data_IF_667181208540
#
_entry.id   IF_667181208540
#
_cell.length_a   1.000
_cell.length_b   1.000
_cell.length_c   1.000
_cell.angle_alpha   90.00
_cell.angle_beta   90.00
_cell.angle_gamma   90.00
#
_symmetry.space_group_name_H-M   'P 1'
#
loop_
_entity.id
_entity.type
_entity.pdbx_description
1 polymer ?
#
# COMPACT_ATOMS: atom_id res chain seq x y z
N UNK A 1 -21.07 -31.92 -29.20
CA UNK A 1 -19.28 -31.59 -28.98
C UNK A 1 -19.63 -29.81 -28.31
N UNK A 2 -19.49 -30.40 -27.16
CA UNK A 2 -18.46 -30.80 -26.40
C UNK A 2 -17.02 -30.38 -27.01
N UNK A 3 -16.22 -29.15 -26.52
CA UNK A 3 -15.25 -29.55 -25.49
C UNK A 3 -15.09 -28.39 -24.35
N UNK A 4 -15.32 -28.58 -23.00
CA UNK A 4 -14.71 -27.70 -21.66
C UNK A 4 -13.54 -28.05 -21.61
N UNK A 5 -12.76 -27.03 -21.04
CA UNK A 5 -11.68 -26.91 -19.63
C UNK A 5 -10.70 -25.79 -19.87
N UNK A 6 -9.80 -25.61 -18.98
CA UNK A 6 -10.37 -25.00 -18.02
C UNK A 6 -9.26 -23.56 -17.15
N UNK A 7 -9.91 -22.57 -16.94
CA UNK A 7 -9.23 -21.57 -16.24
C UNK A 7 -9.14 -21.88 -14.31
N UNK A 8 -8.24 -22.34 -14.41
CA UNK A 8 -7.41 -22.25 -12.60
C UNK A 8 -5.73 -22.36 -12.92
N UNK A 9 -4.66 -21.69 -12.48
CA UNK A 9 -3.63 -21.65 -11.42
C UNK A 9 -2.83 -20.94 -12.06
N UNK A 10 -3.05 -19.99 -10.98
CA UNK A 10 -1.85 -18.80 -11.02
C UNK A 10 -2.08 -18.21 -9.58
N UNK A 11 -2.80 -18.01 -9.23
CA UNK A 11 -3.28 -17.20 -7.70
C UNK A 11 -3.12 -17.84 -6.48
N UNK A 12 -2.51 -19.22 -6.53
CA UNK A 12 -2.25 -20.34 -5.54
C UNK A 12 -0.62 -19.87 -5.13
N UNK A 13 0.85 -19.44 -6.06
CA UNK A 13 1.47 -19.35 -5.66
C UNK A 13 1.97 -17.75 -4.84
N UNK A 14 1.43 -16.66 -4.82
CA UNK A 14 1.27 -15.72 -4.44
C UNK A 14 1.20 -15.61 -3.04
N UNK A 15 0.23 -16.67 -2.39
CA UNK A 15 -0.12 -16.52 -1.04
C UNK A 15 0.83 -17.58 0.20
N UNK A 16 1.91 -18.09 -0.70
CA UNK A 16 2.83 -18.74 0.14
C UNK A 16 3.60 -18.11 0.49
N UNK A 17 4.53 -16.63 0.03
CA UNK A 17 5.30 -15.86 0.30
C UNK A 17 5.10 -14.71 1.42
N UNK A 18 3.97 -14.63 1.94
CA UNK A 18 3.18 -13.51 2.58
C UNK A 18 3.13 -14.49 3.99
N UNK A 19 3.13 -15.49 4.40
CA UNK A 19 3.54 -16.30 5.80
C UNK A 19 4.99 -16.10 6.49
N UNK A 20 5.81 -15.64 6.02
CA UNK A 20 7.11 -15.92 6.75
C UNK A 20 7.26 -14.55 7.55
N UNK A 21 6.48 -13.36 7.17
CA UNK A 21 6.62 -12.36 7.43
C UNK A 21 6.07 -11.75 8.79
N UNK A 22 4.88 -12.51 9.59
CA UNK A 22 4.62 -12.53 11.12
C UNK A 22 4.70 -13.09 12.27
N UNK A 23 5.86 -13.55 12.24
CA UNK A 23 6.90 -13.89 13.05
C UNK A 23 7.83 -13.30 13.90
N UNK A 24 8.86 -11.93 13.82
CA UNK A 24 9.41 -11.01 14.31
C UNK A 24 8.52 -10.53 15.07
N UNK A 25 8.09 -10.93 16.53
CA UNK A 25 7.72 -10.01 18.15
C UNK A 25 9.00 -9.34 18.23
N UNK A 26 9.41 -7.96 17.79
CA UNK A 26 10.40 -7.44 18.29
C UNK A 26 9.93 -7.43 20.07
N UNK A 27 10.49 -8.11 21.34
CA UNK A 27 10.24 -7.51 22.49
C UNK A 27 11.96 -6.85 22.72
N UNK A 28 11.85 -5.26 23.41
CA UNK A 28 12.71 -4.90 24.06
C UNK A 28 13.49 -5.16 24.40
N UNK A 29 15.07 -5.64 24.37
CA UNK A 29 16.00 -5.37 25.87
C UNK A 29 16.15 -4.37 26.08
N UNK A 30 16.24 -3.90 27.49
CA UNK A 30 16.75 -2.98 28.30
C UNK A 30 17.22 -3.85 29.57
N UNK A 31 18.47 -4.14 29.34
CA UNK A 31 19.53 -4.50 30.42
C UNK A 31 19.62 -3.46 31.33
N UNK A 32 20.32 -3.78 32.86
CA UNK A 32 21.51 -4.13 32.84
C UNK A 32 21.45 -5.02 34.26
N UNK A 33 22.38 -5.71 34.82
CA UNK A 33 22.87 -6.59 35.92
C UNK A 33 22.49 -8.02 36.05
N UNK A 34 23.68 -8.35 36.13
CA UNK A 34 23.82 -10.38 36.42
C UNK A 34 23.50 -9.75 38.15
N UNK A 35 22.89 -11.54 38.98
CA UNK A 35 23.40 -11.91 39.56
C UNK A 35 23.33 -13.73 39.50
N UNK A 36 24.27 -14.18 39.46
CA UNK A 36 24.02 -15.69 39.48
C UNK A 36 23.16 -16.05 40.63
N UNK A 37 22.73 -17.13 41.44
CA UNK A 37 22.62 -17.72 42.05
C UNK A 37 21.75 -19.34 41.53
N UNK A 38 22.54 -19.94 41.90
CA UNK A 38 21.77 -21.66 41.52
C UNK A 38 20.62 -21.85 43.05
N UNK A 39 19.57 -22.23 42.14
CA UNK A 39 18.82 -23.68 42.96
C UNK A 39 18.01 -24.68 42.17
N UNK A 40 18.43 -25.53 42.29
CA UNK A 40 17.93 -26.86 41.78
C UNK A 40 16.36 -27.05 42.58
N UNK A 41 15.42 -27.75 41.98
CA UNK A 41 14.96 -28.60 42.26
C UNK A 41 13.82 -29.81 41.34
N UNK A 42 14.06 -31.34 41.71
CA UNK A 42 13.68 -32.01 41.32
C UNK A 42 11.88 -32.37 40.30
N UNK A 43 11.88 -32.58 39.26
CA UNK A 43 11.14 -34.26 39.02
C UNK A 43 9.77 -34.60 39.28
N UNK A 44 8.64 -34.76 38.43
CA UNK A 44 7.98 -34.98 39.22
C UNK A 44 6.57 -35.38 38.34
N UNK A 45 6.67 -37.09 37.68
CA UNK A 45 5.85 -37.40 36.29
C UNK A 45 4.87 -37.50 36.94
N UNK A 46 3.51 -37.85 36.65
CA UNK A 46 2.42 -38.28 37.08
C UNK A 46 1.06 -38.64 35.90
N UNK A 47 0.87 -39.63 35.87
CA UNK A 47 -0.06 -40.45 34.52
C UNK A 47 -1.69 -40.29 34.93
N UNK A 48 -2.12 -40.31 33.60
CA UNK A 48 -3.88 -40.66 32.59
C UNK A 48 -4.37 -41.37 34.18
N UNK A 49 -5.68 -40.93 33.47
CA UNK A 49 -6.93 -41.95 33.77
C UNK A 49 -8.02 -40.90 33.06
N UNK A 50 -8.48 -41.64 31.91
CA UNK A 50 -10.04 -41.68 31.01
C UNK A 50 -11.13 -41.76 31.85
N UNK A 51 -12.01 -41.08 31.91
CA UNK A 51 -13.70 -41.86 31.36
C UNK A 51 -14.37 -40.88 30.88
N UNK A 52 -15.07 -41.09 30.21
CA UNK A 52 -16.13 -40.29 29.35
C UNK A 52 -17.37 -39.98 30.64
N UNK A 53 -18.13 -38.91 30.21
CA UNK A 53 -19.74 -38.96 30.38
C UNK A 53 -20.53 -37.21 29.79
N UNK A 54 -21.35 -37.04 29.16
CA UNK A 54 -21.82 -35.77 28.83
C UNK A 54 -22.87 -35.18 29.67
N UNK A 55 -22.26 -33.39 29.75
CA UNK A 55 -23.14 -32.84 30.06
C UNK A 55 -23.74 -31.36 29.44
N UNK A 56 -25.40 -31.51 29.16
CA UNK A 56 -25.75 -30.12 28.68
C UNK A 56 -25.09 -28.94 29.45
N UNK A 57 -24.26 -27.67 29.08
CA UNK A 57 -24.27 -26.37 29.67
C UNK A 57 -24.25 -25.40 28.81
N UNK A 58 -25.07 -24.26 29.68
CA UNK A 58 -25.47 -23.09 28.47
C UNK A 58 -24.06 -22.37 28.75
N UNK A 59 -23.72 -21.77 27.64
CA UNK A 59 -22.58 -20.49 27.64
C UNK A 59 -23.50 -19.12 27.70
N UNK A 60 -22.92 -18.04 28.80
CA UNK A 60 -23.02 -17.16 28.34
C UNK A 60 -22.28 -16.15 27.52
N UNK A 61 -22.75 -15.09 26.24
CA UNK A 61 -22.35 -14.21 25.65
C UNK A 61 -21.08 -13.55 26.47
N UNK A 62 -20.30 -13.31 26.81
CA UNK A 62 -19.78 -11.39 27.08
C UNK A 62 -18.99 -10.73 26.04
N UNK A 63 -19.95 -9.56 26.09
CA UNK A 63 -19.85 -8.56 25.31
C UNK A 63 -18.48 -7.78 26.01
N UNK A 64 -17.63 -7.42 24.93
CA UNK A 64 -16.08 -6.70 25.70
C UNK A 64 -16.18 -5.50 24.79
N UNK A 65 -16.78 -4.27 25.65
CA UNK A 65 -16.57 -3.10 24.86
C UNK A 65 -15.16 -2.48 24.77
N UNK A 66 -14.96 -1.86 23.88
CA UNK A 66 -13.75 -1.33 23.85
C UNK A 66 -13.49 0.37 24.02
N UNK A 67 -13.54 1.37 24.75
CA UNK A 67 -13.74 2.72 24.94
C UNK A 67 -12.52 2.93 23.47
N UNK A 68 -12.54 3.80 22.52
CA UNK A 68 -11.97 4.39 21.73
C UNK A 68 -11.61 5.53 22.74
N UNK A 69 -10.21 6.16 22.77
CA UNK A 69 -10.12 7.36 22.91
C UNK A 69 -9.62 8.37 22.01
N UNK A 70 -10.27 8.78 21.67
CA UNK A 70 -10.31 10.39 20.49
C UNK A 70 -8.70 11.29 21.42
N UNK A 71 -8.10 11.67 20.85
CA UNK A 71 -6.93 12.64 20.87
C UNK A 71 -7.62 14.16 20.38
N UNK A 72 -7.65 15.66 21.09
CA UNK A 72 -8.09 16.56 20.27
C UNK A 72 -7.10 17.07 19.43
N UNK A 73 -7.81 17.44 18.09
CA UNK A 73 -7.16 18.72 17.32
C UNK A 73 -7.40 19.98 17.35
N UNK A 74 -6.86 20.63 17.65
CA UNK A 74 -7.29 22.21 18.00
C UNK A 74 -7.27 22.69 16.47
N UNK A 75 -8.67 23.42 16.27
CA UNK A 75 -9.17 23.84 15.51
C UNK A 75 -8.77 25.64 15.80
N UNK A 76 -8.07 26.29 14.60
CA UNK A 76 -7.65 27.43 14.69
C UNK A 76 -8.87 28.09 13.38
N UNK A 77 -9.61 28.72 13.78
CA UNK A 77 -10.14 29.95 13.27
C UNK A 77 -11.08 29.71 11.88
N UNK A 78 -12.25 30.24 11.74
CA UNK A 78 -12.79 31.13 11.77
C UNK A 78 -14.31 31.88 12.01
N UNK A 79 -14.78 32.23 12.52
CA UNK A 79 -16.05 32.80 13.69
C UNK A 79 -16.50 34.23 12.63
N UNK A 80 -17.39 34.00 11.99
CA UNK A 80 -18.46 35.48 11.73
C UNK A 80 -19.61 35.47 12.40
N UNK A 81 -20.12 36.34 13.70
CA UNK A 81 -21.01 36.67 14.96
C UNK A 81 -22.12 37.27 13.85
N UNK A 82 -23.57 36.51 13.95
CA UNK A 82 -24.77 37.10 13.89
C UNK A 82 -25.25 37.13 15.53
N UNK A 83 -25.77 38.48 15.72
CA UNK A 83 -26.46 39.42 16.80
C UNK A 83 -26.68 38.92 17.53
N UNK A 84 -27.40 38.66 18.39
CA UNK A 84 -28.67 38.68 19.19
C UNK A 84 -29.65 39.56 19.29
N UNK A 85 -31.10 39.59 19.26
CA UNK A 85 -32.37 40.43 19.58
C UNK A 85 -33.64 39.38 20.20
N UNK A 86 -33.08 39.66 21.39
CA UNK A 86 -34.39 39.17 22.12
C UNK A 86 -35.67 39.87 22.10
N UNK A 87 -36.80 39.40 21.93
CA UNK A 87 -38.09 39.72 22.49
C UNK A 87 -38.61 38.64 23.08
N UNK A 88 -40.18 39.47 23.78
CA UNK A 88 -40.27 39.10 24.80
C UNK A 88 -41.40 37.83 24.64
N UNK A 89 -41.79 37.33 26.12
CA UNK A 89 -42.48 36.17 26.13
C UNK A 89 -43.63 36.60 26.19
N UNK A 90 -44.50 35.76 25.34
CA UNK A 90 -46.65 35.53 26.23
C UNK A 90 -46.95 34.20 26.00
N UNK A 91 -47.74 34.42 27.06
CA UNK A 91 -48.46 32.91 27.12
C UNK A 91 -48.79 31.97 26.65
N UNK A 92 -48.95 30.58 26.59
CA UNK A 92 -49.55 29.38 26.45
C UNK A 92 -51.42 29.91 25.85
N UNK A 93 -51.67 29.42 24.48
CA UNK A 93 -53.29 28.72 24.64
C UNK A 93 -53.60 28.04 23.24
N UNK A 94 -53.96 27.50 23.55
CA UNK A 94 -54.70 26.50 22.52
C UNK A 94 -53.16 25.53 21.66
N UNK A 95 -53.17 24.45 22.11
CA UNK A 95 -52.91 23.08 21.20
C UNK A 95 -53.97 22.51 20.40
N UNK A 96 -53.75 22.59 18.85
CA UNK A 96 -54.52 21.71 18.24
C UNK A 96 -55.51 22.41 17.13
N UNK A 97 -55.37 22.60 16.14
CA UNK A 97 -56.24 23.39 14.89
C UNK A 97 -55.46 24.35 14.28
N UNK A 98 -54.07 23.87 13.49
CA UNK A 98 -53.84 24.15 12.28
C UNK A 98 -53.67 22.98 11.26
N UNK A 99 -54.87 22.50 10.84
CA UNK A 99 -54.49 21.65 9.53
C UNK A 99 -53.13 21.16 9.29
N UNK A 100 -52.76 20.01 9.43
CA UNK A 100 -51.71 19.45 8.44
C UNK A 100 -52.17 19.15 7.14
N UNK A 101 -52.23 20.49 6.26
CA UNK A 101 -52.44 19.82 4.96
C UNK A 101 -51.93 18.64 4.60
N UNK A 102 -51.96 17.28 3.87
CA UNK A 102 -51.05 16.51 3.49
C UNK A 102 -50.37 17.37 2.26
N UNK A 103 -48.57 17.67 2.52
CA UNK A 103 -47.74 18.00 1.43
C UNK A 103 -47.87 17.55 0.12
N UNK A 104 -48.03 18.49 -1.20
CA UNK A 104 -48.12 18.36 -2.32
C UNK A 104 -47.28 16.68 -2.60
N UNK A 105 -47.68 15.97 -3.86
CA UNK A 105 -46.50 15.14 -4.35
C UNK A 105 -45.08 15.89 -4.93
N UNK A 106 -45.52 16.71 -5.48
CA UNK A 106 -44.06 17.31 -5.77
C UNK A 106 -42.78 17.71 -4.36
N UNK A 107 -43.67 18.30 -3.81
CA UNK A 107 -42.71 18.51 -2.55
C UNK A 107 -42.06 17.78 -1.42
N UNK A 108 -43.04 16.29 -1.89
CA UNK A 108 -42.61 15.30 -1.18
C UNK A 108 -41.59 14.96 -2.30
N UNK A 109 -41.68 14.55 -3.33
CA UNK A 109 -40.64 14.08 -4.14
C UNK A 109 -39.19 14.96 -3.89
N UNK A 110 -39.36 16.06 -3.93
CA UNK A 110 -38.29 17.53 -3.86
C UNK A 110 -37.40 16.76 -2.17
N UNK A 111 -38.24 16.91 -1.11
CA UNK A 111 -37.88 16.34 -0.16
C UNK A 111 -37.01 14.53 0.26
N UNK A 112 -37.61 14.06 -0.63
CA UNK A 112 -36.97 12.86 -0.80
C UNK A 112 -35.83 12.88 -1.82
N UNK A 113 -35.77 13.80 -2.86
CA UNK A 113 -34.38 14.21 -4.02
C UNK A 113 -32.91 14.46 -3.31
N UNK A 114 -33.77 15.81 -2.27
CA UNK A 114 -32.82 16.15 -1.03
C UNK A 114 -32.39 15.24 -0.43
N UNK A 115 -33.04 14.18 0.21
CA UNK A 115 -32.74 13.27 0.95
C UNK A 115 -31.55 12.19 0.22
N UNK A 116 -32.32 11.88 -0.34
CA UNK A 116 -31.08 11.05 -1.62
C UNK A 116 -29.41 11.58 -1.78
N UNK A 117 -29.87 12.94 -2.66
CA UNK A 117 -28.37 13.77 -2.93
C UNK A 117 -27.87 13.86 -1.33
N UNK A 118 -28.61 14.18 -0.33
CA UNK A 118 -27.82 14.09 0.87
C UNK A 118 -26.56 12.85 1.23
N UNK A 119 -27.17 11.80 0.86
CA UNK A 119 -27.11 10.37 1.13
C UNK A 119 -26.33 9.68 0.12
N UNK A 120 -25.65 10.48 -1.00
CA UNK A 120 -24.66 10.52 -1.80
C UNK A 120 -23.96 11.23 -1.83
N UNK A 121 -24.21 12.44 -1.08
CA UNK A 121 -22.59 13.29 -0.90
C UNK A 121 -22.23 12.71 0.06
N UNK A 122 -22.73 12.27 1.43
CA UNK A 122 -21.63 11.40 2.28
C UNK A 122 -21.17 10.10 1.76
N UNK A 123 -21.94 9.43 0.89
CA UNK A 123 -21.23 8.32 0.22
C UNK A 123 -20.36 8.97 -0.56
N UNK A 124 -19.89 9.45 -1.25
CA UNK A 124 -19.06 9.95 -1.83
C UNK A 124 -17.97 10.82 -1.03
N UNK A 125 -18.53 11.19 0.24
CA UNK A 125 -17.38 11.88 0.72
C UNK A 125 -16.65 11.06 1.90
N UNK A 126 -17.38 9.92 2.27
CA UNK A 126 -16.68 8.85 2.82
C UNK A 126 -15.43 8.04 1.53
N UNK A 127 -16.03 8.05 0.29
CA UNK A 127 -15.28 7.36 -0.50
C UNK A 127 -13.84 7.72 -0.32
N UNK A 128 -14.24 9.14 -1.15
CA UNK A 128 -13.56 9.98 -1.36
C UNK A 128 -12.15 10.04 -0.23
N UNK A 129 -12.85 10.23 1.58
CA UNK A 129 -11.81 10.07 2.72
C UNK A 129 -10.90 8.79 2.60
N UNK A 130 -11.23 7.58 2.25
CA UNK A 130 -11.31 6.31 2.00
C UNK A 130 -10.12 6.60 0.94
N UNK A 131 -10.34 6.42 -0.68
CA UNK A 131 -9.05 6.75 -1.45
C UNK A 131 -7.97 7.37 -0.84
N UNK A 132 -8.18 8.55 -0.35
CA UNK A 132 -6.87 9.60 0.87
C UNK A 132 -6.22 8.74 1.44
N UNK A 133 -6.62 8.23 2.18
CA UNK A 133 -6.10 7.04 3.08
C UNK A 133 -5.41 5.91 2.51
N UNK A 134 -6.00 5.22 1.86
CA UNK A 134 -4.86 4.31 0.71
C UNK A 134 -4.26 4.88 -0.21
N UNK A 135 -4.12 5.62 -0.97
CA UNK A 135 -2.95 6.52 -1.10
C UNK A 135 -2.01 6.90 -0.78
N UNK A 136 -2.36 7.28 0.64
CA UNK A 136 -1.21 7.78 1.74
C UNK A 136 -0.90 6.10 2.52
N UNK A 137 -1.12 5.02 2.59
CA UNK A 137 -0.59 3.79 3.06
C UNK A 137 0.36 3.28 1.59
N UNK A 138 -0.24 3.44 0.34
CA UNK A 138 0.77 3.03 -0.38
C UNK A 138 1.65 3.93 -0.93
N UNK A 139 1.82 5.09 -0.51
CA UNK A 139 3.15 6.06 -0.71
C UNK A 139 4.14 5.76 0.70
N UNK A 140 3.79 5.01 1.93
CA UNK A 140 4.18 4.82 3.06
C UNK A 140 4.98 3.09 2.74
N UNK A 141 4.28 2.46 2.38
CA UNK A 141 4.92 1.06 1.32
C UNK A 141 5.56 1.69 0.53
N UNK A 142 5.93 2.00 -0.42
CA UNK A 142 6.79 2.32 -1.41
C UNK A 142 8.02 2.72 -0.78
N UNK A 143 7.96 3.79 0.16
CA UNK A 143 8.94 4.63 1.10
C UNK A 143 10.05 3.31 2.32
N UNK A 144 9.46 2.53 2.36
CA UNK A 144 9.67 1.24 2.87
C UNK A 144 10.05 0.27 2.54
N UNK A 145 9.81 -0.02 1.05
CA UNK A 145 10.38 -0.91 0.05
C UNK A 145 11.77 -0.07 -0.65
N UNK A 146 11.89 1.18 -0.36
CA UNK A 146 13.18 2.03 -1.09
C UNK A 146 14.22 1.65 0.17
N UNK A 147 13.41 1.70 1.61
CA UNK A 147 14.88 1.81 3.02
C UNK A 147 14.64 0.01 2.57
N UNK A 148 14.33 -0.98 2.73
CA UNK A 148 14.46 -2.16 2.78
C UNK A 148 15.57 -2.53 1.45
N UNK A 149 15.66 -2.27 0.22
CA UNK A 149 16.35 -2.00 -0.90
C UNK A 149 17.10 -1.31 -0.44
N UNK A 150 17.84 -0.16 0.37
CA UNK A 150 18.98 0.80 0.49
C UNK A 150 19.57 -0.85 1.91
N UNK A 151 18.90 -0.80 3.19
CA UNK A 151 19.40 -2.07 3.64
C UNK A 151 20.05 -3.34 2.84
N UNK A 152 19.45 -4.18 2.04
CA UNK A 152 19.73 -4.84 1.28
C UNK A 152 20.88 -4.71 0.56
N UNK A 153 21.14 -3.59 -0.39
CA UNK A 153 22.43 -3.01 -0.96
C UNK A 153 23.55 -3.21 -0.16
N UNK A 154 23.80 -2.53 1.05
CA UNK A 154 24.49 -2.79 2.14
C UNK A 154 24.91 -3.74 2.53
N UNK A 155 23.91 -5.01 2.59
CA UNK A 155 24.29 -6.22 3.41
C UNK A 155 24.97 -6.94 1.89
N UNK A 156 24.55 -6.67 0.64
CA UNK A 156 25.10 -6.93 -0.99
C UNK A 156 26.47 -6.62 -0.61
N UNK A 157 26.90 -5.33 -0.29
CA UNK A 157 28.43 -5.15 -0.18
C UNK A 157 29.17 -5.63 0.82
N UNK A 158 28.70 -5.85 2.24
CA UNK A 158 29.22 -6.07 2.87
C UNK A 158 29.79 -7.77 2.57
N UNK A 159 28.71 -8.77 2.35
CA UNK A 159 28.51 -9.73 2.16
C UNK A 159 30.13 -10.11 0.62
N UNK A 160 29.82 -8.87 -0.36
CA UNK A 160 30.87 -8.94 -1.41
C UNK A 160 32.19 -9.16 -0.73
N UNK A 161 32.29 -8.01 0.27
CA UNK A 161 34.06 -8.16 0.91
C UNK A 161 33.98 -9.14 1.81
N UNK A 162 33.07 -10.08 2.36
CA UNK A 162 33.55 -11.13 2.59
C UNK A 162 33.81 -12.47 1.84
N UNK A 163 33.30 -12.52 0.64
CA UNK A 163 33.83 -13.03 -0.60
C UNK A 163 35.21 -12.80 -0.64
N UNK A 164 35.70 -11.55 -1.58
CA UNK A 164 36.75 -11.61 -1.55
C UNK A 164 38.26 -11.71 -0.45
N UNK A 165 37.67 -11.93 0.73
CA UNK A 165 38.33 -11.85 2.20
C UNK A 165 38.20 -13.97 1.97
N UNK A 166 37.51 -14.62 2.02
CA UNK A 166 37.32 -15.93 1.51
C UNK A 166 37.89 -16.31 0.03
N UNK A 167 38.28 -15.27 -1.09
CA UNK A 167 38.73 -15.79 -1.78
C UNK A 167 40.38 -16.15 -1.45
N UNK A 168 40.60 -14.89 -0.60
CA UNK A 168 42.51 -14.77 -0.53
C UNK A 168 42.64 -15.78 0.32
N UNK A 169 41.51 -16.20 1.18
CA UNK A 169 42.27 -17.10 2.17
C UNK A 169 42.10 -18.66 1.73
N UNK A 170 41.17 -18.96 0.59
CA UNK A 170 41.40 -19.99 -0.46
C UNK A 170 42.61 -20.03 -1.25
N UNK A 171 43.14 -18.65 -1.60
CA UNK A 171 43.96 -19.04 -2.43
C UNK A 171 45.98 -18.80 -2.04
N UNK A 172 45.83 -18.37 -0.54
CA UNK A 172 46.90 -18.09 0.47
C UNK A 172 47.29 -19.87 1.10
N UNK A 173 46.82 -20.85 0.15
CA UNK A 173 47.30 -22.25 0.55
C UNK A 173 46.63 -23.02 1.55
N UNK A 174 46.37 -24.38 1.88
CA UNK A 174 45.74 -25.04 2.86
C UNK A 174 46.84 -25.11 3.61
N UNK A 175 46.29 -24.86 5.17
CA UNK A 175 46.87 -25.34 6.49
C UNK A 175 46.91 -26.61 6.30
N UNK A 176 47.87 -27.32 6.76
CA UNK A 176 47.97 -28.86 7.27
C UNK A 176 46.90 -28.82 8.36
N UNK A 177 46.63 -30.33 8.16
CA UNK A 177 45.27 -30.57 9.01
C UNK A 177 43.99 -29.76 9.02
N UNK A 178 43.74 -29.12 7.88
CA UNK A 178 42.44 -28.37 7.11
C UNK A 178 41.26 -29.51 7.17
N UNK A 179 40.48 -29.12 8.16
CA UNK A 179 39.18 -29.50 7.80
C UNK A 179 38.29 -29.82 6.60
N UNK A 180 37.50 -31.25 6.14
CA UNK A 180 37.01 -31.37 5.16
C UNK A 180 35.36 -31.46 5.25
N UNK A 181 34.54 -30.77 4.92
CA UNK A 181 32.80 -30.39 4.75
C UNK A 181 32.62 -31.46 3.55
N UNK A 182 31.73 -32.54 3.54
CA UNK A 182 31.69 -33.16 2.19
C UNK A 182 32.39 -33.19 0.85
N UNK A 183 33.23 -33.36 1.16
CA UNK A 183 34.90 -33.84 0.68
C UNK A 183 35.56 -32.12 0.39
N UNK A 184 35.09 -30.89 0.67
CA UNK A 184 35.62 -29.87 0.21
C UNK A 184 36.25 -29.26 1.41
N UNK A 185 37.35 -28.54 1.44
CA UNK A 185 38.52 -28.01 2.32
C UNK A 185 37.40 -26.96 2.90
N UNK A 186 37.33 -26.49 3.81
CA UNK A 186 36.22 -25.51 4.92
C UNK A 186 36.87 -24.21 4.30
N UNK A 187 37.46 -23.74 3.49
CA UNK A 187 37.72 -22.20 3.21
C UNK A 187 36.41 -22.51 1.82
N UNK A 188 36.97 -23.82 1.24
CA UNK A 188 35.85 -23.51 -0.21
C UNK A 188 34.87 -23.56 0.18
N UNK A 189 34.83 -24.43 1.21
CA UNK A 189 32.98 -24.54 1.40
C UNK A 189 32.25 -22.96 2.38
N UNK A 190 33.30 -22.42 2.64
CA UNK A 190 32.29 -21.19 3.27
C UNK A 190 32.60 -20.24 2.03
N UNK A 191 33.45 -20.26 1.03
CA UNK A 191 33.16 -19.49 -0.20
C UNK A 191 32.13 -19.63 -0.66
N UNK A 192 31.90 -21.20 -1.44
CA UNK A 192 30.56 -21.74 -1.75
C UNK A 192 29.45 -20.92 -0.99
N UNK A 193 29.41 -21.03 -0.04
CA UNK A 193 28.17 -20.52 1.16
C UNK A 193 27.94 -19.00 1.08
N UNK A 194 28.87 -18.56 0.53
CA UNK A 194 28.91 -16.59 0.93
C UNK A 194 28.15 -16.43 -0.81
N UNK A 195 28.55 -16.77 -1.66
CA UNK A 195 28.38 -16.90 -2.63
C UNK A 195 26.91 -17.06 -2.87
N UNK A 196 26.46 -17.93 -2.30
CA UNK A 196 25.27 -18.64 -2.63
C UNK A 196 24.21 -17.40 -1.57
N UNK A 197 24.61 -17.15 -0.62
CA UNK A 197 24.30 -16.03 0.01
C UNK A 197 23.67 -14.74 -1.11
N UNK A 198 25.04 -14.61 -0.98
CA UNK A 198 25.11 -12.78 -2.31
C UNK A 198 24.08 -13.49 -3.26
N UNK A 199 24.40 -14.13 -4.13
CA UNK A 199 23.20 -14.48 -5.15
C UNK A 199 21.53 -14.80 -4.90
N UNK A 200 21.67 -14.78 -3.62
CA UNK A 200 19.91 -15.02 -2.72
C UNK A 200 19.79 -13.60 -2.59
N UNK A 201 20.54 -12.62 -2.12
CA UNK A 201 20.29 -10.97 -1.55
C UNK A 201 20.37 -10.44 -2.81
N UNK A 202 20.82 -10.32 -3.95
CA UNK A 202 21.00 -9.88 -5.48
C UNK A 202 19.48 -10.21 -6.26
N UNK A 203 19.17 -12.03 -6.04
CA UNK A 203 17.78 -11.99 -6.69
C UNK A 203 16.51 -11.18 -5.77
N UNK A 204 16.24 -10.88 -4.26
CA UNK A 204 15.97 -9.85 -3.44
C UNK A 204 16.08 -8.83 -3.77
N UNK A 205 17.23 -8.23 -4.30
CA UNK A 205 17.44 -7.02 -5.01
C UNK A 205 16.22 -6.82 -6.13
N UNK A 206 16.79 -7.66 -6.89
CA UNK A 206 15.54 -7.59 -8.45
C UNK A 206 14.95 -7.80 -8.38
N UNK A 207 13.80 -8.61 -7.33
CA UNK A 207 12.13 -8.83 -6.75
C UNK A 207 11.67 -7.30 -6.26
N UNK A 208 12.59 -6.71 -5.44
CA UNK A 208 12.39 -5.13 -5.25
C UNK A 208 12.12 -4.35 -6.43
N UNK A 209 13.07 -4.40 -6.94
CA UNK A 209 12.99 -3.22 -8.40
C UNK A 209 11.82 -3.45 -9.02
N UNK A 210 11.10 -4.40 -9.54
CA UNK A 210 10.41 -4.96 -10.34
C UNK A 210 8.84 -4.40 -9.45
N UNK A 211 8.82 -4.38 -8.00
CA UNK A 211 7.89 -3.88 -7.36
C UNK A 211 7.78 -1.99 -7.20
N UNK A 212 9.14 -1.81 -6.70
CA UNK A 212 9.38 -1.03 -6.62
C UNK A 212 9.04 0.59 -7.78
N UNK A 213 8.16 1.12 -7.40
CA UNK A 213 7.63 2.35 -8.24
C UNK A 213 8.77 3.52 -8.56
N UNK A 214 8.99 3.82 -10.09
CA UNK A 214 10.03 4.78 -10.40
C UNK A 214 9.16 6.06 -11.01
N UNK A 215 10.04 7.10 -10.87
CA UNK A 215 9.25 8.48 -11.58
C UNK A 215 9.89 8.68 -12.74
N UNK A 216 8.40 8.73 -13.74
CA UNK A 216 8.50 8.94 -15.21
C UNK A 216 8.09 9.91 -15.29
N UNK A 217 9.06 11.31 -16.09
CA UNK A 217 8.65 12.41 -16.86
C UNK A 217 7.51 11.98 -17.75
N UNK A 218 6.77 12.71 -18.03
CA UNK A 218 6.15 13.39 -19.32
C UNK A 218 5.97 14.68 -19.96
N UNK A 219 6.11 14.78 -21.04
CA UNK A 219 6.32 16.20 -21.31
C UNK A 219 4.98 16.32 -22.43
N UNK A 220 4.33 17.30 -22.95
CA UNK A 220 3.31 17.64 -23.74
C UNK A 220 3.83 19.00 -24.57
N UNK A 221 4.33 19.02 -25.68
CA UNK A 221 4.64 20.23 -26.49
C UNK A 221 3.59 20.96 -27.31
N UNK A 222 3.34 22.03 -27.07
CA UNK A 222 1.73 22.91 -27.87
C UNK A 222 1.13 23.84 -27.16
N UNK A 223 0.61 24.72 -27.93
CA UNK A 223 -0.41 25.53 -27.28
C UNK A 223 -1.44 25.04 -26.73
N UNK A 224 -2.16 24.91 -25.43
CA UNK A 224 -3.09 24.53 -24.33
C UNK A 224 -3.62 25.40 -23.59
N UNK A 225 -4.69 25.28 -22.97
CA UNK A 225 -5.12 25.85 -21.67
C UNK A 225 -5.10 24.88 -20.69
N UNK A 226 -5.14 23.46 -20.75
CA UNK A 226 -5.10 22.26 -20.10
C UNK A 226 -4.61 20.89 -20.63
N UNK A 227 -3.26 20.61 -20.08
CA UNK A 227 -2.94 18.76 -20.46
C UNK A 227 -3.03 18.17 -19.56
N UNK A 228 -3.83 16.95 -19.82
CA UNK A 228 -4.10 16.09 -18.71
C UNK A 228 -3.79 14.51 -19.21
N UNK A 229 -2.79 13.75 -19.07
CA UNK A 229 -2.83 12.56 -19.23
C UNK A 229 -3.65 11.05 -18.54
N UNK A 230 -3.75 10.81 -19.29
CA UNK A 230 -4.50 9.30 -19.11
C UNK A 230 -4.35 8.15 -19.93
N UNK A 231 -4.33 7.04 -18.81
CA UNK A 231 -3.98 5.52 -19.67
C UNK A 231 -4.52 4.34 -18.37
N UNK A 232 -3.36 3.29 -18.79
CA UNK A 232 -4.04 1.95 -18.26
C UNK A 232 -3.52 2.29 -16.61
N UNK A 233 -2.17 2.83 -16.50
CA UNK A 233 -1.96 2.91 -15.34
C UNK A 233 -2.86 3.11 -13.97
N UNK A 234 -3.91 3.68 -14.15
CA UNK A 234 -5.47 4.10 -13.29
C UNK A 234 -6.37 3.63 -13.98
N UNK A 235 -6.22 2.91 -15.25
CA UNK A 235 -7.42 2.11 -15.91
C UNK A 235 -8.70 2.91 -16.35
N UNK A 236 -7.74 3.95 -17.19
CA UNK A 236 -8.38 5.23 -17.90
C UNK A 236 -9.62 5.70 -17.55
N UNK A 237 -9.23 6.21 -15.49
CA UNK A 237 -10.43 6.75 -14.59
C UNK A 237 -10.34 8.72 -14.28
N UNK A 238 -9.03 8.81 -13.67
CA UNK A 238 -8.81 10.20 -13.40
C UNK A 238 -7.76 10.62 -14.18
N UNK A 239 -6.55 9.94 -14.55
CA UNK A 239 -5.77 10.58 -15.20
C UNK A 239 -4.70 11.62 -13.95
N UNK A 240 -3.68 12.37 -14.75
CA UNK A 240 -2.82 13.15 -14.09
C UNK A 240 -3.12 14.37 -14.49
N UNK A 241 -3.04 15.43 -14.41
CA UNK A 241 -2.40 16.72 -14.75
C UNK A 241 -1.54 17.24 -15.26
N UNK A 242 -0.60 17.56 -16.27
CA UNK A 242 0.30 18.42 -16.59
C UNK A 242 0.44 19.99 -16.12
N UNK A 243 1.30 20.27 -15.45
CA UNK A 243 2.06 21.84 -15.17
C UNK A 243 2.47 22.43 -16.39
N UNK A 244 1.97 23.48 -17.08
CA UNK A 244 2.63 24.46 -17.73
C UNK A 244 3.65 25.06 -17.23
N UNK A 245 5.11 24.62 -18.44
CA UNK A 245 6.04 25.25 -17.61
C UNK A 245 6.40 26.41 -19.35
N UNK A 246 6.74 27.60 -18.70
CA UNK A 246 6.77 28.88 -19.69
C UNK A 246 8.22 28.75 -20.45
N UNK A 247 8.50 28.21 -21.47
CA UNK A 247 9.96 28.20 -22.01
C UNK A 247 10.14 28.98 -23.35
N UNK A 248 9.62 30.33 -22.57
CA UNK A 248 9.33 31.24 -23.83
C UNK A 248 9.10 31.48 -25.08
N UNK A 249 9.55 30.26 -26.10
CA UNK A 249 8.48 30.46 -27.40
C UNK A 249 7.50 29.15 -27.42
N UNK A 250 7.57 28.03 -26.46
CA UNK A 250 6.53 27.27 -26.92
C UNK A 250 5.87 26.98 -25.24
N UNK A 251 5.05 26.62 -25.20
CA UNK A 251 3.96 26.00 -23.90
C UNK A 251 4.56 24.69 -23.92
N UNK A 252 5.15 24.24 -23.22
CA UNK A 252 5.68 23.04 -22.53
C UNK A 252 5.01 22.41 -21.34
N UNK A 253 4.11 21.40 -21.29
CA UNK A 253 3.59 20.88 -20.27
C UNK A 253 4.13 19.76 -19.40
N UNK A 254 4.18 19.58 -18.45
CA UNK A 254 5.47 18.36 -17.81
C UNK A 254 4.45 18.36 -16.70
N UNK A 255 4.49 16.44 -16.37
CA UNK A 255 4.12 15.70 -15.10
C UNK A 255 5.23 14.84 -14.92
N UNK A 256 5.16 14.23 -13.80
CA UNK A 256 5.83 13.04 -13.05
C UNK A 256 4.71 11.89 -12.86
N UNK A 257 5.04 11.14 -13.02
CA UNK A 257 4.24 9.89 -12.56
C UNK A 257 4.96 8.75 -12.07
N UNK A 258 4.36 7.79 -10.79
CA UNK A 258 5.01 7.38 -10.82
C UNK A 258 4.62 5.82 -11.19
N UNK A 259 4.90 5.10 -11.67
CA UNK A 259 4.70 3.92 -12.24
C UNK A 259 6.10 2.91 -12.00
N UNK A 260 5.07 1.28 -11.80
CA UNK A 260 6.21 0.36 -11.82
C UNK A 260 6.79 0.01 -13.08
N UNK A 261 7.69 -0.72 -12.84
CA UNK A 261 8.23 -1.25 -14.53
C UNK A 261 7.39 -2.02 -15.21
N UNK A 262 6.76 -1.78 -16.27
CA UNK A 262 5.88 -2.41 -17.08
C UNK A 262 5.58 -1.74 -18.60
N UNK A 263 4.54 -2.02 -19.13
CA UNK A 263 3.86 -1.81 -20.13
C UNK A 263 2.59 -0.93 -20.00
N UNK A 264 2.58 0.48 -20.56
CA UNK A 264 1.19 1.57 -19.83
C UNK A 264 0.80 1.67 -21.50
N UNK A 265 -0.44 2.04 -21.64
CA UNK A 265 -1.19 2.78 -22.83
C UNK A 265 -1.54 4.25 -22.37
N UNK A 266 -1.18 5.33 -22.74
CA UNK A 266 -1.50 6.50 -22.24
C UNK A 266 -2.16 7.46 -23.62
N UNK A 267 -2.91 8.16 -22.97
CA UNK A 267 -3.22 9.57 -24.34
C UNK A 267 -3.36 10.68 -23.62
N UNK A 268 -3.53 11.88 -24.19
CA UNK A 268 -3.37 12.84 -23.50
C UNK A 268 -4.89 13.17 -23.86
N UNK A 269 -5.30 14.44 -22.85
CA UNK A 269 -6.83 15.36 -23.46
C UNK A 269 -6.26 16.28 -23.18
N UNK A 270 -5.88 17.29 -24.40
CA UNK A 270 -5.42 18.75 -24.69
C UNK A 270 -7.17 19.22 -24.64
N UNK A 271 -7.34 20.56 -23.64
CA UNK A 271 -8.44 21.10 -24.20
C UNK A 271 -9.89 20.53 -24.45
N UNK A 272 -10.51 19.22 -23.59
CA UNK A 272 -11.17 18.08 -24.30
C UNK A 272 -11.04 17.90 -25.21
N UNK A 273 -10.17 17.36 -25.88
CA UNK A 273 -9.90 16.48 -27.12
C UNK A 273 -8.86 15.55 -26.87
N UNK A 274 -8.56 14.55 -27.51
CA UNK A 274 -8.07 12.84 -27.25
C UNK A 274 -6.62 13.70 -28.29
N UNK A 275 -5.44 13.64 -27.50
CA UNK A 275 -4.28 13.61 -28.71
C UNK A 275 -3.21 12.57 -28.39
N UNK A 276 -2.65 12.27 -29.06
CA UNK A 276 -1.32 11.48 -28.90
C UNK A 276 0.75 12.37 -29.37
N UNK A 277 1.02 12.07 -28.53
CA UNK A 277 2.01 12.94 -28.58
C UNK A 277 2.99 11.87 -29.55
N UNK A 278 3.36 13.22 -30.24
CA UNK A 278 4.75 12.24 -31.58
C UNK A 278 5.92 12.19 -30.56
N UNK A 279 5.89 12.16 -28.98
CA UNK A 279 7.30 11.57 -28.57
C UNK A 279 7.32 10.44 -27.78
N UNK A 280 6.26 9.50 -28.15
CA UNK A 280 5.70 8.20 -27.52
C UNK A 280 5.60 7.22 -29.26
N UNK A 281 6.16 6.34 -28.99
CA UNK A 281 5.68 5.09 -29.54
C UNK A 281 4.30 4.54 -29.54
N UNK A 282 3.58 5.10 -30.90
CA UNK A 282 1.87 4.71 -30.90
C UNK A 282 1.69 2.87 -30.93
N UNK A 283 0.69 2.17 -30.16
CA UNK A 283 -0.05 0.94 -30.11
C UNK A 283 -1.50 1.10 -30.51
N UNK A 284 -1.70 -0.31 -31.03
CA UNK A 284 -3.61 -0.03 -31.39
C UNK A 284 -3.23 0.43 -33.42
N UNK A 285 -4.75 0.45 -33.71
CA UNK A 285 -5.46 1.02 -35.28
C UNK A 285 -6.21 1.50 -34.45
N UNK A 286 -6.59 2.75 -35.25
CA UNK A 286 -7.11 3.77 -35.60
C UNK A 286 -8.03 4.60 -34.60
N UNK A 287 -8.88 4.47 -33.87
CA UNK A 287 -9.64 5.36 -32.81
C UNK A 287 -9.22 4.67 -31.59
N UNK A 288 -8.52 3.22 -31.49
CA UNK A 288 -7.89 2.55 -30.58
C UNK A 288 -6.48 2.55 -30.28
N UNK A 289 -6.15 3.73 -31.76
CA UNK A 289 -4.77 4.51 -30.82
C UNK A 289 -4.31 4.77 -30.02
N UNK A 290 -3.32 4.52 -29.71
CA UNK A 290 -2.59 5.17 -27.60
C UNK A 290 -1.34 5.31 -28.32
N UNK A 291 -0.51 6.13 -27.18
CA UNK A 291 1.01 6.43 -27.13
C UNK A 291 1.06 5.09 -26.26
N UNK A 292 2.34 4.64 -25.98
CA UNK A 292 2.60 3.28 -25.42
C UNK A 292 4.20 3.51 -24.80
N UNK A 293 3.92 3.69 -23.17
CA UNK A 293 5.20 4.17 -22.25
C UNK A 293 5.41 2.68 -21.79
N UNK A 294 6.85 2.67 -21.92
CA UNK A 294 7.71 1.32 -21.09
C UNK A 294 8.07 2.00 -20.00
N UNK A 295 7.82 1.81 -19.05
CA UNK A 295 9.11 1.88 -17.87
C UNK A 295 9.79 0.48 -17.39
N UNK A 296 11.35 0.82 -17.66
CA UNK A 296 12.29 0.11 -17.10
C UNK A 296 12.57 -0.05 -15.64
#
# INVERSE_FOLDING_TARGET
MEIYAPWSCLEKQVLLSFKIARKLKRENLNSPSCNITTRSFRMGSGMLIHSREPSVMTRPQSYWIQRRHSLPVTSEESSMQSKDLSLDVEEIESAEELLAEPLSSEQLNALLANSERERLVKRLSHANQQNRLLKRQLRVQDNDLVNFKTELAVLDHEVEGLIKLAEEIAQSGIPEGTRKINGKYIQSHLLTKLKAVHKKIENQIKDVDLVQSKEVPLFWYGMAESVQVMGTFDGWSVGEDLSPEYTGAYSKFSTTLRLRPGRYEIKFLVDGEWHLSPEFPTVGQGLMENNLLVVE
#
